data_IF_157792582166
#
_entry.id   IF_157792582166
#
_cell.length_a   1.000
_cell.length_b   1.000
_cell.length_c   1.000
_cell.angle_alpha   90.00
_cell.angle_beta   90.00
_cell.angle_gamma   90.00
#
_symmetry.space_group_name_H-M   'P 1'
#
loop_
_entity.id
_entity.type
_entity.pdbx_description
1 polymer ?
2 water ?
#
# COMPACT_ATOMS: atom_id res chain seq x y z
N UNK A 1 23.29 -6.71 -16.29
CA UNK A 1 22.60 -5.50 -16.73
C UNK A 1 21.27 -5.35 -15.98
N UNK A 2 21.16 -4.26 -15.23
CA UNK A 2 20.01 -4.04 -14.37
C UNK A 2 18.89 -3.35 -15.15
N UNK A 3 17.66 -3.77 -14.87
CA UNK A 3 16.47 -3.19 -15.47
C UNK A 3 15.59 -2.57 -14.39
N UNK A 4 14.90 -1.49 -14.78
CA UNK A 4 13.95 -0.87 -13.87
C UNK A 4 12.66 -1.65 -13.92
N UNK A 5 12.19 -2.09 -12.75
CA UNK A 5 10.98 -2.88 -12.64
C UNK A 5 9.91 -2.11 -11.87
N UNK A 6 8.66 -2.37 -12.25
CA UNK A 6 7.51 -1.73 -11.65
C UNK A 6 6.45 -2.78 -11.34
N UNK A 7 5.75 -2.57 -10.23
CA UNK A 7 4.57 -3.37 -9.90
C UNK A 7 3.50 -2.43 -9.38
N UNK A 8 2.26 -2.90 -9.44
CA UNK A 8 1.11 -2.11 -9.03
C UNK A 8 0.06 -3.05 -8.46
N UNK A 9 -0.26 -2.89 -7.18
CA UNK A 9 -1.19 -3.78 -6.49
C UNK A 9 -2.41 -2.97 -6.09
N UNK A 10 -3.58 -3.45 -6.49
CA UNK A 10 -4.86 -2.77 -6.26
C UNK A 10 -5.58 -3.41 -5.09
N UNK A 11 -6.25 -2.57 -4.28
CA UNK A 11 -7.15 -3.09 -3.26
C UNK A 11 -8.16 -4.02 -3.92
N UNK A 12 -9.21 -4.42 -3.22
CA UNK A 12 -10.03 -5.49 -3.78
C UNK A 12 -11.52 -5.42 -3.48
N UNK A 13 -11.96 -4.97 -2.29
CA UNK A 13 -13.39 -4.96 -2.00
C UNK A 13 -14.03 -3.57 -2.04
N UNK A 14 -13.90 -2.84 -3.15
CA UNK A 14 -14.40 -1.46 -3.18
C UNK A 14 -15.88 -1.43 -3.52
N UNK A 15 -16.64 -0.62 -2.78
CA UNK A 15 -18.08 -0.44 -2.98
C UNK A 15 -18.36 0.89 -3.66
N UNK A 16 -19.14 0.84 -4.73
CA UNK A 16 -19.65 2.07 -5.32
C UNK A 16 -20.47 2.85 -4.29
N UNK A 17 -20.35 4.17 -4.32
CA UNK A 17 -21.05 5.01 -3.38
C UNK A 17 -20.18 6.20 -3.00
N UNK A 18 -20.47 6.75 -1.82
CA UNK A 18 -19.67 7.86 -1.31
C UNK A 18 -18.31 7.35 -0.89
N UNK A 19 -17.27 8.00 -1.39
CA UNK A 19 -15.90 7.64 -1.07
C UNK A 19 -15.17 8.85 -0.52
N UNK A 20 -14.47 8.74 0.61
CA UNK A 20 -13.79 9.92 1.15
C UNK A 20 -12.43 10.16 0.53
N UNK A 21 -12.03 11.43 0.54
CA UNK A 21 -10.67 11.79 0.17
C UNK A 21 -9.67 11.03 1.04
N UNK A 22 -8.62 10.51 0.40
CA UNK A 22 -7.55 9.83 1.09
C UNK A 22 -7.64 8.31 1.05
N UNK A 23 -8.76 7.74 0.62
CA UNK A 23 -8.89 6.29 0.56
C UNK A 23 -7.88 5.72 -0.42
N UNK A 24 -7.01 4.84 0.08
CA UNK A 24 -5.99 4.23 -0.76
C UNK A 24 -6.65 3.18 -1.66
N UNK A 25 -6.44 3.31 -2.96
CA UNK A 25 -6.96 2.36 -3.93
C UNK A 25 -5.91 1.39 -4.44
N UNK A 26 -4.66 1.82 -4.54
CA UNK A 26 -3.61 1.00 -5.11
C UNK A 26 -2.27 1.45 -4.54
N UNK A 27 -1.30 0.53 -4.59
CA UNK A 27 0.07 0.81 -4.20
C UNK A 27 1.01 0.43 -5.33
N UNK A 28 1.98 1.29 -5.61
CA UNK A 28 2.94 1.03 -6.66
C UNK A 28 4.35 0.87 -6.12
N UNK A 29 5.19 0.16 -6.86
CA UNK A 29 6.58 -0.06 -6.51
C UNK A 29 7.45 0.16 -7.75
N UNK A 30 8.64 0.71 -7.54
CA UNK A 30 9.65 0.83 -8.59
C UNK A 30 10.95 0.26 -8.04
N UNK A 31 11.70 -0.43 -8.90
CA UNK A 31 12.93 -1.10 -8.49
C UNK A 31 13.99 -0.86 -9.54
N UNK A 32 15.18 -0.48 -9.09
CA UNK A 32 16.34 -0.33 -9.98
C UNK A 32 17.59 -0.43 -9.14
N UNK A 33 18.45 -1.40 -9.45
CA UNK A 33 19.63 -1.67 -8.64
C UNK A 33 20.90 -1.12 -9.27
N UNK A 34 20.78 -0.37 -10.37
CA UNK A 34 21.89 0.41 -10.88
C UNK A 34 22.03 1.74 -10.16
N UNK A 35 23.08 2.47 -10.52
CA UNK A 35 23.33 3.77 -9.91
C UNK A 35 22.30 4.79 -10.39
N UNK A 36 21.69 5.49 -9.44
CA UNK A 36 20.62 6.44 -9.73
C UNK A 36 20.51 7.42 -8.57
N UNK A 37 19.86 8.55 -8.85
CA UNK A 37 19.65 9.59 -7.84
C UNK A 37 18.19 9.73 -7.43
N UNK A 38 17.30 8.93 -7.98
CA UNK A 38 15.90 9.00 -7.62
C UNK A 38 15.03 8.28 -8.62
N UNK A 39 13.72 8.44 -8.43
CA UNK A 39 12.71 7.82 -9.28
C UNK A 39 11.66 8.86 -9.66
N UNK A 40 11.12 8.72 -10.87
CA UNK A 40 10.03 9.54 -11.35
C UNK A 40 8.91 8.62 -11.82
N UNK A 41 7.68 8.90 -11.39
CA UNK A 41 6.51 8.16 -11.84
C UNK A 41 5.46 9.17 -12.32
N UNK A 42 4.87 8.90 -13.48
CA UNK A 42 3.83 9.75 -14.03
C UNK A 42 2.84 8.86 -14.77
N UNK A 43 1.74 9.46 -15.22
CA UNK A 43 0.68 8.70 -15.86
C UNK A 43 0.10 9.52 -17.00
N UNK A 44 -0.30 8.81 -18.07
CA UNK A 44 -0.96 9.47 -19.20
C UNK A 44 -2.35 9.97 -18.85
N UNK A 45 -2.94 9.48 -17.76
CA UNK A 45 -4.27 9.90 -17.34
C UNK A 45 -4.21 11.15 -16.46
N UNK A 46 -3.08 11.84 -16.43
CA UNK A 46 -2.96 13.07 -15.65
C UNK A 46 -4.08 14.03 -16.04
N UNK A 47 -4.70 14.63 -15.02
CA UNK A 47 -5.90 15.43 -15.23
C UNK A 47 -5.61 16.66 -16.10
N UNK A 48 -4.64 17.48 -15.69
CA UNK A 48 -4.37 18.72 -16.39
C UNK A 48 -2.89 19.05 -16.27
N UNK A 49 -2.39 19.82 -17.23
CA UNK A 49 -1.00 20.21 -17.24
C UNK A 49 -0.50 20.88 -15.98
N UNK A 50 -1.41 21.35 -15.13
CA UNK A 50 -1.03 22.05 -13.90
C UNK A 50 -1.20 21.21 -12.64
N UNK A 51 -1.62 19.95 -12.77
CA UNK A 51 -1.73 19.04 -11.63
C UNK A 51 -0.83 17.84 -11.89
N UNK A 52 0.46 17.91 -11.53
CA UNK A 52 1.37 16.82 -11.91
C UNK A 52 1.03 15.48 -11.27
N UNK A 53 0.46 15.47 -10.07
CA UNK A 53 0.19 14.22 -9.35
C UNK A 53 -1.27 13.76 -9.43
N UNK A 54 -2.17 14.54 -10.01
CA UNK A 54 -3.59 14.23 -10.02
C UNK A 54 -3.95 13.58 -11.36
N UNK A 55 -4.64 12.44 -11.28
CA UNK A 55 -5.11 11.71 -12.45
C UNK A 55 -6.63 11.71 -12.49
N UNK A 56 -7.18 11.67 -13.71
CA UNK A 56 -8.61 11.52 -13.93
C UNK A 56 -8.84 10.29 -14.81
N UNK A 57 -9.54 9.31 -14.28
CA UNK A 57 -9.76 8.04 -14.94
C UNK A 57 -11.18 7.98 -15.50
N UNK A 58 -11.32 7.39 -16.68
CA UNK A 58 -12.61 7.25 -17.34
C UNK A 58 -13.04 5.80 -17.34
N UNK A 59 -14.34 5.57 -17.12
CA UNK A 59 -14.83 4.22 -16.96
C UNK A 59 -14.84 3.44 -18.26
N UNK A 60 -14.59 2.14 -18.14
CA UNK A 60 -14.61 1.26 -19.30
C UNK A 60 -16.03 1.08 -19.83
N UNK A 61 -17.00 0.85 -18.94
CA UNK A 61 -18.37 0.62 -19.35
C UNK A 61 -19.05 1.92 -19.80
N UNK A 62 -18.78 3.02 -19.11
CA UNK A 62 -19.30 4.33 -19.49
C UNK A 62 -18.19 5.36 -19.34
N UNK A 63 -17.64 5.89 -20.44
CA UNK A 63 -16.49 6.81 -20.31
C UNK A 63 -16.84 8.09 -19.55
N UNK A 64 -18.13 8.40 -19.41
CA UNK A 64 -18.58 9.52 -18.60
C UNK A 64 -18.41 9.29 -17.10
N UNK A 65 -18.17 8.04 -16.69
CA UNK A 65 -17.85 7.73 -15.30
C UNK A 65 -16.41 8.12 -15.00
N UNK A 66 -16.22 9.03 -14.06
CA UNK A 66 -14.90 9.53 -13.71
C UNK A 66 -14.57 9.17 -12.26
N UNK A 67 -13.28 8.96 -12.01
CA UNK A 67 -12.74 8.90 -10.65
C UNK A 67 -11.41 9.63 -10.65
N UNK A 68 -11.22 10.50 -9.67
CA UNK A 68 -10.04 11.34 -9.57
C UNK A 68 -9.17 10.87 -8.43
N UNK A 69 -7.89 10.60 -8.73
CA UNK A 69 -6.95 10.06 -7.76
C UNK A 69 -5.68 10.91 -7.81
N UNK A 70 -4.82 10.71 -6.82
CA UNK A 70 -3.55 11.42 -6.76
C UNK A 70 -2.45 10.47 -6.30
N UNK A 71 -1.24 10.71 -6.79
CA UNK A 71 -0.08 9.94 -6.38
C UNK A 71 0.47 10.51 -5.07
N UNK A 72 0.75 9.62 -4.11
CA UNK A 72 1.15 10.04 -2.78
C UNK A 72 2.19 9.08 -2.22
N UNK A 73 3.01 9.58 -1.32
CA UNK A 73 3.98 8.75 -0.61
C UNK A 73 5.00 9.57 0.15
N UNK A 74 5.55 9.00 1.22
CA UNK A 74 6.58 9.70 1.99
C UNK A 74 7.76 10.05 1.09
N UNK A 75 8.03 11.34 0.97
CA UNK A 75 9.18 11.83 0.24
C UNK A 75 8.90 12.22 -1.20
N UNK A 76 7.78 11.76 -1.76
CA UNK A 76 7.46 12.09 -3.15
C UNK A 76 7.02 13.54 -3.27
N UNK A 77 7.58 14.24 -4.24
CA UNK A 77 7.24 15.62 -4.50
C UNK A 77 6.64 15.75 -5.90
N UNK A 78 5.72 16.69 -6.11
CA UNK A 78 5.29 16.98 -7.47
C UNK A 78 6.47 17.42 -8.33
N UNK A 79 6.50 16.92 -9.56
CA UNK A 79 7.58 17.29 -10.48
C UNK A 79 7.19 18.62 -11.11
N UNK A 80 7.73 19.71 -10.56
CA UNK A 80 7.43 21.05 -11.05
C UNK A 80 8.28 21.42 -12.25
N UNK A 81 9.36 20.68 -12.53
CA UNK A 81 10.17 20.95 -13.70
C UNK A 81 9.45 20.51 -14.97
N UNK A 82 9.07 19.23 -15.03
CA UNK A 82 8.39 18.71 -16.20
C UNK A 82 6.89 18.98 -16.16
N UNK A 83 6.32 19.14 -14.97
CA UNK A 83 4.88 19.27 -14.82
C UNK A 83 4.12 17.96 -14.95
N UNK A 84 4.83 16.83 -14.95
CA UNK A 84 4.22 15.52 -15.11
C UNK A 84 4.71 14.58 -14.01
N UNK A 85 3.78 14.15 -13.16
CA UNK A 85 3.95 13.15 -12.13
C UNK A 85 4.75 13.60 -10.91
N UNK A 86 5.29 12.61 -10.21
CA UNK A 86 5.95 12.82 -8.92
C UNK A 86 7.39 12.35 -8.98
N UNK A 87 8.22 12.93 -8.12
CA UNK A 87 9.65 12.67 -8.08
C UNK A 87 10.09 12.42 -6.64
N UNK A 88 10.95 11.42 -6.46
CA UNK A 88 11.53 11.09 -5.17
C UNK A 88 13.03 10.98 -5.32
N UNK A 89 13.77 11.73 -4.52
CA UNK A 89 15.22 11.77 -4.61
C UNK A 89 15.79 10.79 -3.59
N UNK A 90 16.37 9.69 -4.08
CA UNK A 90 16.89 8.65 -3.21
C UNK A 90 17.85 7.77 -4.00
N UNK A 91 18.86 7.27 -3.30
CA UNK A 91 19.73 6.24 -3.86
C UNK A 91 19.22 4.83 -3.59
N UNK A 92 18.16 4.70 -2.79
CA UNK A 92 17.60 3.40 -2.48
C UNK A 92 17.18 2.68 -3.76
N UNK A 93 17.37 1.36 -3.78
CA UNK A 93 17.02 0.57 -4.95
C UNK A 93 15.51 0.39 -5.07
N UNK A 94 14.76 0.58 -3.99
CA UNK A 94 13.31 0.37 -4.01
C UNK A 94 12.60 1.64 -3.57
N UNK A 95 11.46 1.91 -4.21
CA UNK A 95 10.59 2.99 -3.80
C UNK A 95 9.15 2.53 -3.98
N UNK A 96 8.25 3.18 -3.24
CA UNK A 96 6.84 2.83 -3.28
C UNK A 96 6.01 4.10 -3.12
N UNK A 97 4.80 4.07 -3.67
CA UNK A 97 3.91 5.22 -3.64
C UNK A 97 2.48 4.71 -3.62
N UNK A 98 1.56 5.57 -3.21
CA UNK A 98 0.15 5.24 -3.12
C UNK A 98 -0.65 6.03 -4.15
N UNK A 99 -1.75 5.43 -4.59
CA UNK A 99 -2.76 6.09 -5.41
C UNK A 99 -4.01 6.18 -4.55
N UNK A 100 -4.43 7.40 -4.23
CA UNK A 100 -5.50 7.62 -3.28
C UNK A 100 -6.56 8.52 -3.90
N UNK A 101 -7.79 8.38 -3.39
CA UNK A 101 -8.89 9.21 -3.82
C UNK A 101 -8.58 10.67 -3.51
N UNK A 102 -8.80 11.53 -4.50
CA UNK A 102 -8.48 12.96 -4.38
C UNK A 102 -9.81 13.72 -4.39
N UNK A 103 -10.27 14.10 -3.20
CA UNK A 103 -11.55 14.75 -3.06
C UNK A 103 -12.68 13.78 -2.83
N UNK A 104 -13.58 14.11 -1.92
CA UNK A 104 -14.76 13.26 -1.68
C UNK A 104 -15.53 13.08 -2.98
N UNK A 105 -15.92 11.84 -3.26
CA UNK A 105 -16.54 11.52 -4.54
C UNK A 105 -17.66 10.50 -4.37
N UNK A 106 -18.60 10.56 -5.30
CA UNK A 106 -19.61 9.51 -5.46
C UNK A 106 -19.15 8.67 -6.64
N UNK A 107 -18.56 7.52 -6.36
CA UNK A 107 -17.93 6.72 -7.41
C UNK A 107 -18.99 5.76 -7.93
N UNK A 108 -19.27 5.73 -9.23
CA UNK A 108 -20.26 4.79 -9.75
C UNK A 108 -19.65 3.40 -9.90
N UNK A 109 -20.52 2.45 -10.23
CA UNK A 109 -20.09 1.07 -10.45
C UNK A 109 -19.52 0.97 -11.87
N UNK A 110 -18.23 0.70 -11.96
CA UNK A 110 -17.55 0.61 -13.26
C UNK A 110 -16.16 0.04 -13.00
N UNK A 111 -15.39 -0.10 -14.08
CA UNK A 111 -14.00 -0.53 -14.01
C UNK A 111 -13.14 0.54 -14.65
N UNK A 112 -12.06 0.92 -13.97
CA UNK A 112 -11.14 1.95 -14.42
C UNK A 112 -9.74 1.38 -14.57
N UNK A 113 -9.05 1.75 -15.65
CA UNK A 113 -7.68 1.33 -15.88
C UNK A 113 -6.73 2.35 -15.24
N UNK A 114 -5.86 1.87 -14.37
CA UNK A 114 -4.82 2.69 -13.75
C UNK A 114 -3.46 2.37 -14.39
N UNK A 115 -2.92 3.32 -15.14
CA UNK A 115 -1.61 3.21 -15.78
C UNK A 115 -0.61 4.16 -15.13
N UNK A 116 0.63 3.70 -14.94
CA UNK A 116 1.69 4.62 -14.56
C UNK A 116 2.99 4.16 -15.20
N UNK A 117 3.88 5.12 -15.43
CA UNK A 117 5.20 4.87 -15.98
C UNK A 117 6.23 5.41 -15.01
N UNK A 118 7.38 4.75 -14.93
CA UNK A 118 8.41 5.10 -13.97
C UNK A 118 9.76 5.27 -14.64
N UNK A 119 10.56 6.19 -14.10
CA UNK A 119 11.91 6.48 -14.59
C UNK A 119 12.86 6.52 -13.41
N UNK A 120 14.05 5.93 -13.60
CA UNK A 120 15.14 6.08 -12.65
C UNK A 120 16.03 7.24 -13.08
N UNK A 121 16.29 8.15 -12.14
CA UNK A 121 17.14 9.30 -12.42
C UNK A 121 18.59 9.00 -12.08
N UNK A 135 9.31 4.91 -22.84
CA UNK A 135 9.42 3.86 -21.83
C UNK A 135 9.17 2.46 -22.41
N UNK A 136 9.95 1.49 -21.99
CA UNK A 136 9.77 0.11 -22.44
C UNK A 136 8.64 -0.56 -21.66
N UNK A 137 8.50 -1.87 -21.85
CA UNK A 137 7.39 -2.62 -21.28
C UNK A 137 7.59 -3.00 -19.82
N UNK A 138 8.82 -2.84 -19.33
CA UNK A 138 9.14 -3.09 -17.93
C UNK A 138 8.92 -1.83 -17.06
N UNK A 139 9.14 -0.62 -17.58
CA UNK A 139 8.86 0.59 -16.85
C UNK A 139 7.37 1.02 -16.69
N UNK A 140 6.38 0.26 -17.18
CA UNK A 140 4.98 0.63 -17.04
C UNK A 140 4.18 -0.58 -16.55
N UNK A 141 3.07 -0.29 -15.90
CA UNK A 141 2.17 -1.32 -15.40
C UNK A 141 0.73 -0.82 -15.50
N UNK A 142 -0.19 -1.78 -15.59
CA UNK A 142 -1.61 -1.49 -15.72
C UNK A 142 -2.42 -2.43 -14.85
N UNK A 143 -3.38 -1.89 -14.11
CA UNK A 143 -4.34 -2.68 -13.35
C UNK A 143 -5.72 -2.09 -13.54
N UNK A 144 -6.73 -2.90 -13.26
CA UNK A 144 -8.11 -2.46 -13.25
C UNK A 144 -8.59 -2.24 -11.82
N UNK A 145 -9.28 -1.13 -11.61
CA UNK A 145 -9.88 -0.79 -10.32
C UNK A 145 -11.39 -0.96 -10.46
N UNK A 146 -11.95 -1.89 -9.71
CA UNK A 146 -13.36 -2.24 -9.84
C UNK A 146 -14.10 -1.69 -8.63
N UNK A 147 -15.17 -0.94 -8.89
CA UNK A 147 -16.12 -0.50 -7.87
C UNK A 147 -17.45 -1.17 -8.16
N UNK A 148 -17.94 -1.95 -7.21
CA UNK A 148 -19.17 -2.71 -7.42
C UNK A 148 -20.33 -2.07 -6.66
N UNK A 149 -21.54 -2.34 -7.14
CA UNK A 149 -22.74 -1.90 -6.46
C UNK A 149 -23.35 -3.09 -5.71
N UNK B 2 -21.67 -6.65 6.05
CA UNK B 2 -21.81 -7.19 7.39
C UNK B 2 -20.64 -8.09 7.77
N UNK B 3 -19.74 -8.36 6.82
CA UNK B 3 -18.59 -9.21 7.05
C UNK B 3 -17.33 -8.39 6.83
N UNK B 4 -16.30 -8.63 7.65
CA UNK B 4 -15.03 -7.94 7.51
C UNK B 4 -14.15 -8.65 6.48
N UNK B 5 -13.64 -7.89 5.52
CA UNK B 5 -12.72 -8.42 4.52
C UNK B 5 -11.37 -7.76 4.71
N UNK B 6 -10.29 -8.52 4.56
CA UNK B 6 -8.96 -7.96 4.64
C UNK B 6 -8.09 -8.60 3.57
N UNK B 7 -7.20 -7.81 2.98
CA UNK B 7 -6.19 -8.34 2.09
C UNK B 7 -4.87 -7.63 2.33
N UNK B 8 -3.80 -8.27 1.91
CA UNK B 8 -2.46 -7.73 2.07
C UNK B 8 -1.66 -8.15 0.84
N UNK B 9 -1.18 -7.16 0.10
CA UNK B 9 -0.46 -7.40 -1.14
C UNK B 9 0.99 -7.02 -0.97
N UNK B 10 1.86 -7.94 -1.36
CA UNK B 10 3.29 -7.72 -1.26
C UNK B 10 3.70 -7.11 -2.60
N UNK B 11 4.54 -6.09 -2.53
CA UNK B 11 4.96 -5.41 -3.73
C UNK B 11 5.48 -6.34 -4.80
N UNK B 12 6.58 -7.02 -4.51
CA UNK B 12 7.25 -7.84 -5.51
C UNK B 12 8.16 -8.82 -4.78
N UNK B 13 9.09 -9.39 -5.53
CA UNK B 13 10.14 -10.23 -4.98
C UNK B 13 11.37 -9.35 -4.87
N UNK B 14 11.69 -8.96 -3.65
CA UNK B 14 12.74 -8.00 -3.34
C UNK B 14 14.10 -8.67 -3.39
N UNK B 15 15.13 -7.88 -3.68
CA UNK B 15 16.47 -8.43 -3.79
C UNK B 15 17.15 -8.36 -2.44
N UNK B 16 17.67 -9.51 -1.99
CA UNK B 16 18.43 -9.57 -0.77
C UNK B 16 19.61 -8.61 -0.81
N UNK B 17 19.91 -8.04 0.35
CA UNK B 17 20.96 -7.06 0.48
C UNK B 17 20.58 -6.06 1.55
N UNK B 18 21.18 -4.87 1.45
CA UNK B 18 20.86 -3.79 2.37
C UNK B 18 19.49 -3.20 2.06
N UNK B 19 18.65 -3.08 3.08
CA UNK B 19 17.33 -2.47 2.97
C UNK B 19 17.25 -1.33 3.98
N UNK B 20 16.84 -0.13 3.57
CA UNK B 20 16.76 0.98 4.52
C UNK B 20 15.46 0.97 5.31
N UNK B 21 15.53 1.56 6.50
CA UNK B 21 14.33 1.77 7.28
C UNK B 21 13.30 2.56 6.47
N UNK B 22 12.04 2.12 6.52
CA UNK B 22 10.96 2.79 5.85
C UNK B 22 10.56 2.18 4.52
N UNK B 23 11.36 1.26 3.99
CA UNK B 23 11.07 0.63 2.71
C UNK B 23 9.74 -0.13 2.80
N UNK B 24 8.80 0.24 1.92
CA UNK B 24 7.49 -0.39 1.90
C UNK B 24 7.60 -1.80 1.31
N UNK B 25 7.12 -2.78 2.06
CA UNK B 25 7.12 -4.17 1.62
C UNK B 25 5.75 -4.63 1.14
N UNK B 26 4.68 -4.11 1.73
CA UNK B 26 3.33 -4.56 1.40
C UNK B 26 2.34 -3.46 1.73
N UNK B 27 1.19 -3.52 1.07
CA UNK B 27 0.08 -2.63 1.37
C UNK B 27 -1.15 -3.49 1.65
N UNK B 28 -1.85 -3.15 2.73
CA UNK B 28 -3.02 -3.89 3.14
C UNK B 28 -4.29 -3.08 3.09
N UNK B 29 -5.43 -3.76 3.01
CA UNK B 29 -6.73 -3.10 2.99
C UNK B 29 -7.65 -3.81 3.96
N UNK B 30 -8.51 -3.03 4.63
CA UNK B 30 -9.55 -3.55 5.50
C UNK B 30 -10.87 -2.89 5.13
N UNK B 31 -11.94 -3.68 5.15
CA UNK B 31 -13.27 -3.21 4.77
C UNK B 31 -14.29 -3.80 5.72
N UNK B 32 -15.21 -2.95 6.19
CA UNK B 32 -16.33 -3.42 7.00
C UNK B 32 -17.43 -2.38 6.89
N UNK B 33 -18.59 -2.78 6.37
CA UNK B 33 -19.68 -1.85 6.09
C UNK B 33 -20.75 -1.84 7.17
N UNK B 34 -20.55 -2.59 8.25
CA UNK B 34 -21.42 -2.45 9.41
C UNK B 34 -20.98 -1.28 10.28
N UNK B 35 -21.80 -1.00 11.29
CA UNK B 35 -21.49 0.08 12.21
C UNK B 35 -20.30 -0.32 13.08
N UNK B 36 -19.29 0.56 13.12
CA UNK B 36 -18.05 0.27 13.83
C UNK B 36 -17.38 1.60 14.16
N UNK B 37 -16.44 1.54 15.11
CA UNK B 37 -15.71 2.73 15.54
C UNK B 37 -14.24 2.74 15.14
N UNK B 38 -13.76 1.71 14.46
CA UNK B 38 -12.37 1.69 14.05
C UNK B 38 -11.92 0.30 13.65
N UNK B 39 -10.61 0.19 13.42
CA UNK B 39 -9.99 -1.06 12.99
C UNK B 39 -8.73 -1.31 13.80
N UNK B 40 -8.45 -2.58 14.04
CA UNK B 40 -7.20 -3.02 14.66
C UNK B 40 -6.53 -4.03 13.76
N UNK B 41 -5.21 -3.88 13.58
CA UNK B 41 -4.41 -4.84 12.84
C UNK B 41 -3.26 -5.27 13.75
N UNK B 42 -3.10 -6.58 13.90
CA UNK B 42 -2.04 -7.13 14.74
C UNK B 42 -1.58 -8.46 14.16
N UNK B 43 -0.48 -8.97 14.72
CA UNK B 43 0.18 -10.16 14.19
C UNK B 43 0.76 -10.98 15.32
N UNK B 44 0.78 -12.30 15.13
CA UNK B 44 1.38 -13.21 16.09
C UNK B 44 2.90 -13.08 16.15
N UNK B 45 3.52 -12.47 15.13
CA UNK B 45 4.96 -12.26 15.12
C UNK B 45 5.36 -10.96 15.83
N UNK B 46 4.46 -10.36 16.59
CA UNK B 46 4.78 -9.13 17.30
C UNK B 46 6.00 -9.32 18.20
N UNK B 47 6.98 -8.43 18.04
CA UNK B 47 8.22 -8.54 18.80
C UNK B 47 7.98 -8.16 20.25
N UNK B 48 8.36 -9.03 21.18
CA UNK B 48 8.10 -8.78 22.58
C UNK B 48 8.90 -7.55 23.05
N UNK B 49 8.36 -6.86 24.05
CA UNK B 49 9.02 -5.70 24.61
C UNK B 49 8.98 -4.45 23.76
N UNK B 50 8.60 -4.55 22.50
CA UNK B 50 8.66 -3.43 21.57
C UNK B 50 7.28 -2.81 21.36
N UNK B 51 7.28 -1.68 20.66
CA UNK B 51 6.04 -1.05 20.23
C UNK B 51 5.16 -2.09 19.55
N UNK B 52 3.89 -2.21 19.92
CA UNK B 52 3.06 -3.32 19.42
C UNK B 52 3.01 -3.41 17.90
N UNK B 53 3.45 -2.37 17.19
CA UNK B 53 3.41 -2.36 15.74
C UNK B 53 4.65 -2.97 15.10
N UNK B 54 5.63 -3.38 15.90
CA UNK B 54 6.89 -3.93 15.39
C UNK B 54 6.79 -5.45 15.40
N UNK B 55 7.10 -6.06 14.25
CA UNK B 55 7.07 -7.50 14.09
C UNK B 55 8.46 -8.01 13.78
N UNK B 56 8.73 -9.25 14.21
CA UNK B 56 9.97 -9.95 13.89
C UNK B 56 9.60 -11.25 13.19
N UNK B 57 10.04 -11.38 11.93
CA UNK B 57 9.68 -12.52 11.09
C UNK B 57 10.85 -13.49 11.03
N UNK B 58 10.52 -14.78 11.01
CA UNK B 58 11.51 -15.85 10.92
C UNK B 58 11.43 -16.51 9.55
N UNK B 59 12.58 -16.82 8.98
CA UNK B 59 12.63 -17.33 7.62
C UNK B 59 12.16 -18.77 7.50
N UNK B 60 11.55 -19.07 6.36
CA UNK B 60 11.09 -20.43 6.10
C UNK B 60 12.25 -21.38 5.88
N UNK B 61 13.22 -21.00 5.04
CA UNK B 61 14.32 -21.90 4.73
C UNK B 61 15.29 -22.01 5.91
N UNK B 62 15.57 -20.90 6.57
CA UNK B 62 16.42 -20.91 7.76
C UNK B 62 15.79 -19.99 8.79
N UNK B 63 15.17 -20.54 9.85
CA UNK B 63 14.49 -19.68 10.82
C UNK B 63 15.40 -18.70 11.54
N UNK B 64 16.72 -18.91 11.55
CA UNK B 64 17.57 -17.88 12.13
C UNK B 64 17.67 -16.64 11.25
N UNK B 65 17.19 -16.72 10.01
CA UNK B 65 17.08 -15.53 9.18
C UNK B 65 15.91 -14.69 9.68
N UNK B 66 16.20 -13.47 10.11
CA UNK B 66 15.19 -12.59 10.66
C UNK B 66 15.07 -11.34 9.79
N UNK B 67 13.86 -10.79 9.74
CA UNK B 67 13.63 -9.46 9.21
C UNK B 67 12.62 -8.78 10.11
N UNK B 68 12.89 -7.53 10.47
CA UNK B 68 12.07 -6.79 11.40
C UNK B 68 11.31 -5.71 10.64
N UNK B 69 9.98 -5.72 10.79
CA UNK B 69 9.09 -4.84 10.05
C UNK B 69 8.15 -4.18 11.04
N UNK B 70 7.43 -3.16 10.56
CA UNK B 70 6.45 -2.48 11.41
C UNK B 70 5.20 -2.15 10.59
N UNK B 71 4.06 -2.18 11.29
CA UNK B 71 2.80 -1.76 10.69
C UNK B 71 2.66 -0.26 10.78
N UNK B 72 2.33 0.38 9.67
CA UNK B 72 2.27 1.83 9.59
C UNK B 72 1.16 2.26 8.65
N UNK B 73 0.70 3.49 8.85
CA UNK B 73 -0.27 4.08 7.96
C UNK B 73 -0.83 5.38 8.51
N UNK B 74 -1.29 6.25 7.63
CA UNK B 74 -1.86 7.52 8.06
C UNK B 74 -2.99 7.26 9.06
N UNK B 75 -2.81 7.74 10.29
CA UNK B 75 -3.81 7.64 11.31
C UNK B 75 -3.67 6.45 12.23
N UNK B 76 -2.92 5.43 11.84
CA UNK B 76 -2.75 4.25 12.68
C UNK B 76 -1.81 4.55 13.84
N UNK B 77 -2.23 4.17 15.05
CA UNK B 77 -1.49 4.37 16.28
C UNK B 77 -1.17 3.04 16.95
N UNK B 78 -0.07 2.95 17.70
CA UNK B 78 0.14 1.77 18.55
C UNK B 78 -1.03 1.61 19.50
N UNK B 79 -1.50 0.36 19.64
CA UNK B 79 -2.66 0.06 20.48
C UNK B 79 -2.19 -0.12 21.92
N UNK B 80 -2.37 0.93 22.73
CA UNK B 80 -1.98 0.87 24.13
C UNK B 80 -3.08 0.26 25.01
N UNK B 81 -4.30 0.15 24.51
CA UNK B 81 -5.38 -0.47 25.27
C UNK B 81 -5.20 -1.99 25.26
N UNK B 82 -5.15 -2.58 24.07
CA UNK B 82 -5.01 -4.03 23.91
C UNK B 82 -3.57 -4.50 23.96
N UNK B 83 -2.61 -3.65 23.59
CA UNK B 83 -1.24 -4.09 23.48
C UNK B 83 -0.92 -4.90 22.25
N UNK B 84 -1.79 -4.91 21.25
CA UNK B 84 -1.59 -5.74 20.05
C UNK B 84 -1.69 -4.87 18.82
N UNK B 85 -0.57 -4.72 18.09
CA UNK B 85 -0.67 -4.13 16.78
C UNK B 85 -1.02 -2.64 16.82
N UNK B 86 -1.71 -2.21 15.78
CA UNK B 86 -2.05 -0.82 15.55
C UNK B 86 -3.57 -0.67 15.56
N UNK B 87 -4.01 0.55 15.87
CA UNK B 87 -5.42 0.89 16.01
C UNK B 87 -5.68 2.13 15.19
N UNK B 88 -6.82 2.18 14.52
CA UNK B 88 -7.23 3.36 13.77
C UNK B 88 -8.67 3.67 14.15
N UNK B 89 -8.90 4.88 14.66
CA UNK B 89 -10.23 5.30 15.10
C UNK B 89 -10.91 6.01 13.95
N UNK B 90 -11.90 5.36 13.35
CA UNK B 90 -12.61 5.90 12.20
C UNK B 90 -13.90 5.12 12.04
N UNK B 91 -14.94 5.80 11.57
CA UNK B 91 -16.17 5.15 11.16
C UNK B 91 -16.16 4.79 9.68
N UNK B 92 -15.12 5.18 8.95
CA UNK B 92 -15.03 4.88 7.52
C UNK B 92 -15.08 3.38 7.28
N UNK B 93 -15.75 2.99 6.18
CA UNK B 93 -15.90 1.58 5.86
C UNK B 93 -14.62 0.96 5.32
N UNK B 94 -13.68 1.77 4.85
CA UNK B 94 -12.44 1.28 4.27
C UNK B 94 -11.24 1.88 5.00
N UNK B 95 -10.20 1.07 5.17
CA UNK B 95 -8.93 1.54 5.70
C UNK B 95 -7.80 0.82 4.97
N UNK B 96 -6.62 1.41 5.03
CA UNK B 96 -5.44 0.86 4.37
C UNK B 96 -4.24 1.09 5.26
N UNK B 97 -3.27 0.17 5.16
CA UNK B 97 -2.07 0.24 5.98
C UNK B 97 -0.90 -0.35 5.21
N UNK B 98 0.31 0.00 5.64
CA UNK B 98 1.54 -0.45 5.02
C UNK B 98 2.35 -1.31 5.98
N UNK B 99 3.14 -2.22 5.41
CA UNK B 99 4.15 -2.98 6.13
C UNK B 99 5.50 -2.51 5.61
N UNK B 100 6.30 -1.93 6.50
CA UNK B 100 7.56 -1.30 6.10
C UNK B 100 8.71 -1.88 6.91
N UNK B 101 9.90 -1.82 6.33
CA UNK B 101 11.12 -2.24 7.02
C UNK B 101 11.35 -1.35 8.23
N UNK B 102 11.69 -1.96 9.37
CA UNK B 102 11.88 -1.25 10.63
C UNK B 102 13.36 -1.34 11.01
N UNK B 103 14.11 -0.27 10.70
CA UNK B 103 15.54 -0.24 10.95
C UNK B 103 16.34 -0.75 9.76
N UNK B 104 17.45 -0.07 9.44
CA UNK B 104 18.32 -0.54 8.37
C UNK B 104 18.78 -1.95 8.68
N UNK B 105 18.72 -2.83 7.67
CA UNK B 105 19.01 -4.24 7.87
C UNK B 105 19.72 -4.79 6.64
N UNK B 106 20.50 -5.84 6.87
CA UNK B 106 21.06 -6.66 5.79
C UNK B 106 20.26 -7.94 5.71
N UNK B 107 19.36 -8.01 4.73
CA UNK B 107 18.38 -9.10 4.63
C UNK B 107 18.92 -10.23 3.75
N UNK B 108 18.92 -11.47 4.21
CA UNK B 108 19.37 -12.58 3.37
C UNK B 108 18.26 -13.01 2.41
N UNK B 109 18.60 -13.93 1.52
CA UNK B 109 17.64 -14.50 0.60
C UNK B 109 16.82 -15.57 1.30
N UNK B 110 15.51 -15.34 1.45
CA UNK B 110 14.65 -16.28 2.13
C UNK B 110 13.20 -15.86 1.91
N UNK B 111 12.29 -16.62 2.51
CA UNK B 111 10.86 -16.33 2.50
C UNK B 111 10.40 -16.14 3.93
N UNK B 112 9.65 -15.08 4.19
CA UNK B 112 9.12 -14.79 5.51
C UNK B 112 7.61 -14.74 5.42
N UNK B 113 6.95 -15.47 6.31
CA UNK B 113 5.49 -15.46 6.40
C UNK B 113 5.08 -14.42 7.43
N UNK B 114 4.26 -13.47 7.01
CA UNK B 114 3.68 -12.49 7.93
C UNK B 114 2.24 -12.89 8.15
N UNK B 115 1.91 -13.26 9.39
CA UNK B 115 0.57 -13.61 9.75
C UNK B 115 -0.03 -12.39 10.43
N UNK B 116 -1.25 -12.02 10.03
CA UNK B 116 -1.88 -10.87 10.63
C UNK B 116 -3.38 -11.07 10.71
N UNK B 117 -3.97 -10.39 11.69
CA UNK B 117 -5.39 -10.40 11.94
C UNK B 117 -5.91 -8.97 11.92
N UNK B 118 -7.14 -8.81 11.48
CA UNK B 118 -7.77 -7.50 11.39
C UNK B 118 -9.08 -7.57 12.15
N UNK B 119 -9.40 -6.49 12.85
CA UNK B 119 -10.59 -6.42 13.69
C UNK B 119 -11.33 -5.13 13.46
N UNK B 120 -12.65 -5.21 13.36
CA UNK B 120 -13.50 -4.03 13.40
C UNK B 120 -13.93 -3.81 14.84
N UNK B 121 -13.71 -2.59 15.34
CA UNK B 121 -14.09 -2.26 16.70
C UNK B 121 -15.50 -1.69 16.74
N UNK B 122 -16.20 -1.97 17.82
CA UNK B 122 -17.62 -1.63 17.93
C UNK B 122 -17.80 -0.20 18.41
N UNK B 123 -18.93 0.39 18.02
CA UNK B 123 -19.28 1.77 18.37
C UNK B 123 -18.93 2.10 19.82
N UNK B 131 -21.96 -3.40 26.60
CA UNK B 131 -21.02 -3.85 25.59
C UNK B 131 -21.57 -3.76 24.19
N UNK B 132 -20.83 -4.32 23.22
CA UNK B 132 -21.25 -4.26 21.82
C UNK B 132 -20.60 -5.39 21.05
N UNK B 133 -21.39 -6.09 20.25
CA UNK B 133 -20.94 -7.25 19.50
C UNK B 133 -21.12 -6.97 18.00
N UNK B 134 -20.07 -7.25 17.23
CA UNK B 134 -20.12 -7.11 15.78
C UNK B 134 -19.98 -8.47 15.13
N UNK B 135 -20.87 -8.86 14.22
CA UNK B 135 -20.77 -10.18 13.58
C UNK B 135 -19.70 -10.19 12.50
N UNK B 136 -18.95 -11.30 12.46
CA UNK B 136 -17.95 -11.53 11.41
C UNK B 136 -16.95 -10.38 11.32
N UNK B 137 -16.57 -9.84 12.47
CA UNK B 137 -15.71 -8.66 12.52
C UNK B 137 -14.21 -8.95 12.47
N UNK B 138 -13.76 -10.21 12.57
CA UNK B 138 -12.33 -10.51 12.49
C UNK B 138 -12.01 -11.38 11.28
N UNK B 139 -10.73 -11.34 10.88
CA UNK B 139 -10.24 -12.19 9.79
C UNK B 139 -8.72 -12.28 9.87
N UNK B 140 -8.19 -13.50 9.76
CA UNK B 140 -6.75 -13.73 9.66
C UNK B 140 -6.35 -13.94 8.20
N UNK B 141 -5.14 -13.50 7.87
CA UNK B 141 -4.56 -13.72 6.55
C UNK B 141 -3.06 -13.97 6.70
N UNK B 142 -2.49 -14.60 5.68
CA UNK B 142 -1.05 -14.89 5.65
C UNK B 142 -0.52 -14.53 4.27
N UNK B 143 0.63 -13.86 4.24
CA UNK B 143 1.33 -13.58 3.00
C UNK B 143 2.80 -13.91 3.20
N UNK B 144 3.47 -14.18 2.09
CA UNK B 144 4.90 -14.43 2.08
C UNK B 144 5.62 -13.20 1.53
N UNK B 145 6.70 -12.82 2.22
CA UNK B 145 7.58 -11.76 1.75
C UNK B 145 8.88 -12.45 1.35
N UNK B 146 9.19 -12.43 0.06
CA UNK B 146 10.32 -13.16 -0.49
C UNK B 146 11.43 -12.19 -0.85
N UNK B 147 12.64 -12.50 -0.41
CA UNK B 147 13.84 -11.79 -0.82
C UNK B 147 14.69 -12.73 -1.66
N UNK B 148 15.03 -12.30 -2.87
CA UNK B 148 15.73 -13.10 -3.85
C UNK B 148 17.22 -12.76 -3.85
N UNK B 149 18.00 -13.63 -4.48
CA UNK B 149 19.44 -13.43 -4.56
C UNK B 149 19.82 -12.66 -5.82
#
# INVERSE_FOLDING_TARGET
>A
AEKLQTTLRVGTYFRAGHVPDGMVLAQGWVTYHGSHSGFRVWSDEQKAGNTPTVLLLSGQQDPRHHIQVRLEGEGWQPDTVSGRGAILRTAADNASFSVVVDGNQEVPADTWTLDFKACALAQEDTDNKQGSFLPNSEQQKSVDIVFSS
>B
AEKLQTTLRVGTYFRAGHVPDGMVLAQGWVTYHGSHSGFRVWSDEQKAGNTPTVLLLSGQQDPRHHIQVRLEGEGWQPDTVSGRGAILRTAADNASFSVVVDGNQEVPADTWTLDFKACALAQEDTDNKQGSFLPNSEQQKSVDIVFSS
#
